data_IF_979653977884
#
_entry.id   IF_979653977884
#
_cell.length_a   1.000
_cell.length_b   1.000
_cell.length_c   1.000
_cell.angle_alpha   90.00
_cell.angle_beta   90.00
_cell.angle_gamma   90.00
#
_symmetry.space_group_name_H-M   'P 1'
#
loop_
_entity.id
_entity.type
_entity.pdbx_description
1 polymer ?
#
# COMPACT_ATOMS: atom_id res chain seq x y z
N UNK A 1 -0.75 16.71 16.89
CA UNK A 1 -0.20 15.59 16.67
C UNK A 1 -0.74 14.40 15.75
N UNK A 2 -0.75 13.80 14.47
CA UNK A 2 -0.50 12.94 14.70
C UNK A 2 0.37 11.52 14.80
N UNK A 3 -0.22 10.54 15.91
CA UNK A 3 0.81 9.49 16.04
C UNK A 3 1.30 8.74 15.03
N UNK A 4 2.66 8.65 14.76
CA UNK A 4 3.00 8.31 14.24
C UNK A 4 3.40 6.47 14.09
N UNK A 5 3.12 5.96 13.39
CA UNK A 5 2.65 4.54 13.09
C UNK A 5 3.94 4.14 12.57
N UNK A 6 5.10 3.22 13.34
CA UNK A 6 5.99 2.73 12.97
C UNK A 6 6.21 1.05 12.84
N UNK A 7 5.19 0.26 13.25
CA UNK A 7 5.19 -1.16 13.44
C UNK A 7 6.26 -1.51 15.16
N UNK A 8 6.54 0.10 16.14
CA UNK A 8 7.46 -0.74 16.77
C UNK A 8 6.41 -0.22 18.41
N UNK A 9 6.08 1.00 19.13
CA UNK A 9 5.08 0.74 19.92
C UNK A 9 3.60 1.01 19.52
N UNK A 10 3.20 1.19 18.43
CA UNK A 10 1.88 1.25 18.03
C UNK A 10 2.25 0.61 16.29
N UNK A 11 1.26 -0.65 16.08
CA UNK A 11 1.43 -1.57 14.46
C UNK A 11 0.39 -0.93 13.99
N UNK A 12 0.82 -0.97 12.50
CA UNK A 12 -0.16 -0.53 11.29
C UNK A 12 -1.55 -1.30 11.55
N UNK A 13 -1.60 -2.78 11.83
CA UNK A 13 -2.60 -3.42 11.77
C UNK A 13 -3.31 -2.85 13.16
N UNK A 14 -3.32 -3.06 13.85
CA UNK A 14 -3.62 -2.44 15.11
C UNK A 14 -4.46 -1.20 15.09
N UNK A 15 -3.67 -0.30 14.56
CA UNK A 15 -4.40 0.93 14.04
C UNK A 15 -5.30 1.02 13.04
N UNK A 16 -5.13 0.02 11.96
CA UNK A 16 -6.58 0.27 10.86
C UNK A 16 -7.59 -0.60 11.24
N UNK A 17 -7.40 -1.62 12.79
CA UNK A 17 -8.52 -2.30 13.10
C UNK A 17 -9.24 -1.24 13.85
N UNK A 18 -8.67 -0.63 14.84
CA UNK A 18 -9.49 0.39 15.47
C UNK A 18 -9.98 1.40 14.45
N UNK A 19 -9.43 1.86 13.37
CA UNK A 19 -9.97 3.04 12.44
C UNK A 19 -11.57 2.40 11.92
N UNK A 20 -11.27 1.27 11.50
CA UNK A 20 -12.22 0.40 10.62
C UNK A 20 -13.49 0.56 11.76
N UNK A 21 -13.25 -0.08 12.94
CA UNK A 21 -14.41 -0.24 13.91
C UNK A 21 -15.22 0.97 13.83
N UNK A 22 -14.81 2.33 13.78
CA UNK A 22 -15.86 3.51 13.16
C UNK A 22 -16.28 4.51 12.37
N UNK A 23 -15.55 3.31 10.94
CA UNK A 23 -15.85 3.36 10.01
C UNK A 23 -17.26 3.00 9.31
N UNK A 24 -18.27 3.67 8.30
CA UNK A 24 -19.00 3.05 7.52
C UNK A 24 -18.36 2.64 6.35
N UNK A 25 -17.17 2.94 5.87
CA UNK A 25 -16.74 2.97 4.44
C UNK A 25 -15.39 2.89 4.61
N UNK A 26 -14.64 2.07 3.74
CA UNK A 26 -13.01 2.86 3.06
C UNK A 26 -12.32 2.93 2.04
N UNK A 27 -12.03 3.83 1.93
CA UNK A 27 -11.28 4.26 0.61
C UNK A 27 -9.96 3.94 0.67
N UNK A 28 -9.23 2.97 0.20
CA UNK A 28 -8.01 2.62 -0.07
C UNK A 28 -7.09 2.88 -1.26
N UNK A 29 -6.40 4.41 -1.09
CA UNK A 29 -5.18 4.41 -2.28
C UNK A 29 -3.57 3.76 -1.81
N UNK A 30 -3.52 2.87 -2.80
CA UNK A 30 -2.09 2.32 -2.63
C UNK A 30 -1.25 1.85 -3.94
N UNK A 31 0.01 1.86 -4.02
CA UNK A 31 0.64 1.44 -4.71
C UNK A 31 1.10 -0.08 -5.27
N UNK A 32 0.39 -1.03 -3.49
CA UNK A 32 0.31 -2.53 -4.06
C UNK A 32 -0.43 -3.07 -3.11
N UNK A 33 -1.54 -3.80 -3.53
CA UNK A 33 -2.15 -4.52 -2.83
C UNK A 33 -1.64 -6.03 -2.48
N UNK A 34 -1.74 -6.43 -0.89
CA UNK A 34 -1.48 -8.08 -0.85
C UNK A 34 -2.80 -8.01 -0.28
N UNK A 35 -3.40 -9.64 -0.63
CA UNK A 35 -4.82 -10.58 -0.01
C UNK A 35 -4.36 -10.79 1.16
N UNK A 36 -2.96 -10.97 1.30
CA UNK A 36 -2.59 -11.15 3.23
C UNK A 36 -3.18 -10.43 3.96
N UNK A 37 -2.35 -9.64 3.67
CA UNK A 37 -2.89 -7.64 4.33
C UNK A 37 -4.48 -7.10 4.64
N UNK A 38 -5.19 -7.84 3.86
CA UNK A 38 -6.78 -7.95 3.62
C UNK A 38 -7.56 -8.74 4.07
N UNK A 39 -7.22 -10.25 3.98
CA UNK A 39 -7.25 -11.05 4.64
C UNK A 39 -6.89 -10.84 6.78
N UNK A 40 -5.94 -10.07 6.82
CA UNK A 40 -5.70 -9.98 8.65
C UNK A 40 -6.93 -8.67 8.95
N UNK A 41 -7.55 -8.00 8.24
CA UNK A 41 -8.69 -7.39 8.41
C UNK A 41 -9.87 -7.53 8.04
N UNK A 42 -9.89 -8.85 8.03
CA UNK A 42 -11.28 -9.73 7.03
C UNK A 42 -12.47 -9.20 7.79
N UNK A 43 -12.37 -9.17 8.91
CA UNK A 43 -13.43 -9.68 9.98
C UNK A 43 -14.30 -8.07 10.20
N UNK A 44 -13.12 -6.96 10.72
CA UNK A 44 -13.07 -5.73 10.21
C UNK A 44 -13.71 -4.99 9.27
N UNK A 45 -13.56 -5.66 7.94
CA UNK A 45 -13.72 -5.15 6.85
C UNK A 45 -15.38 -5.76 6.22
N UNK A 46 -16.35 -6.66 6.81
CA UNK A 46 -16.92 -7.49 6.00
C UNK A 46 -18.57 -7.00 5.97
N UNK A 47 -18.63 -6.18 6.85
CA UNK A 47 -19.75 -5.05 6.78
C UNK A 47 -19.70 -4.20 6.33
N UNK A 48 -18.57 -3.37 5.17
CA UNK A 48 -18.30 -2.45 5.12
C UNK A 48 -18.24 -1.76 3.68
N UNK A 49 -18.72 -0.49 3.20
CA UNK A 49 -18.06 -0.61 1.76
C UNK A 49 -16.91 0.24 1.50
N UNK A 50 -16.16 -0.93 0.52
CA UNK A 50 -14.81 -0.98 0.30
C UNK A 50 -14.90 -0.35 -1.38
N UNK A 51 -13.77 0.62 -1.18
CA UNK A 51 -13.08 0.86 -2.29
C UNK A 51 -11.55 0.50 -2.64
N UNK A 52 -11.11 0.19 -3.30
CA UNK A 52 -9.43 0.24 -3.38
C UNK A 52 -8.92 0.57 -4.89
N UNK A 53 -8.07 1.62 -5.19
CA UNK A 53 -7.27 2.03 -5.95
C UNK A 53 -6.08 1.65 -6.00
N UNK A 54 -5.86 0.68 -6.95
CA UNK A 54 -4.32 0.09 -6.39
C UNK A 54 -3.39 1.02 -8.07
N UNK A 55 -2.04 1.33 -7.60
CA UNK A 55 -1.62 1.69 -8.53
C UNK A 55 -0.55 0.68 -9.84
N UNK A 56 -0.77 1.15 -10.84
CA UNK A 56 -0.31 0.38 -11.78
C UNK A 56 1.00 0.41 -12.55
N UNK A 57 1.68 1.54 -11.62
CA UNK A 57 2.91 2.23 -12.47
C UNK A 57 4.04 0.98 -12.32
N UNK A 58 4.35 0.63 -10.93
CA UNK A 58 5.42 -0.34 -10.73
C UNK A 58 4.89 -1.46 -11.46
N UNK A 59 6.22 -2.45 -12.07
CA UNK A 59 5.77 -4.08 -11.88
C UNK A 59 6.08 -4.80 -11.11
N UNK A 60 4.61 -5.87 -11.35
CA UNK A 60 4.62 -6.88 -9.98
C UNK A 60 6.05 -7.58 -9.73
N UNK A 61 6.44 -7.86 -10.81
CA UNK A 61 7.99 -8.72 -10.91
C UNK A 61 8.53 -8.03 -10.50
N UNK A 62 9.11 -6.26 -10.07
CA UNK A 62 10.35 -6.01 -9.39
C UNK A 62 9.77 -5.73 -8.10
N UNK A 63 8.43 -6.46 -7.30
CA UNK A 63 8.10 -5.74 -6.05
C UNK A 63 9.16 -6.27 -5.07
N UNK A 64 9.67 -7.52 -5.39
CA UNK A 64 10.57 -8.40 -4.31
C UNK A 64 11.27 -7.78 -3.99
N UNK A 65 11.95 -7.29 -5.29
CA UNK A 65 13.65 -6.38 -5.29
C UNK A 65 13.21 -5.04 -4.70
N UNK A 66 12.05 -4.04 -5.11
CA UNK A 66 11.63 -3.25 -4.38
C UNK A 66 11.76 -3.28 -2.72
N UNK A 67 10.97 -4.17 -2.38
CA UNK A 67 10.57 -4.54 -0.72
C UNK A 67 12.51 -4.73 -0.27
N UNK A 68 13.34 -5.13 -0.90
CA UNK A 68 14.51 -5.24 -0.26
C UNK A 68 14.99 -4.08 -0.29
N UNK A 69 15.25 -3.16 -1.51
CA UNK A 69 16.04 -1.84 -1.68
C UNK A 69 15.10 -0.54 -0.88
N UNK A 70 13.97 -0.91 -0.39
CA UNK A 70 13.53 0.54 1.22
C UNK A 70 14.02 -0.54 2.23
N UNK A 71 14.31 -1.52 2.85
CA UNK A 71 14.08 -1.97 3.98
C UNK A 71 15.81 -1.35 3.93
N UNK A 72 16.82 -0.93 2.79
CA UNK A 72 17.82 -0.51 2.93
C UNK A 72 18.41 0.72 3.18
N UNK A 73 17.22 1.22 2.06
CA UNK A 73 17.37 2.90 1.78
C UNK A 73 15.94 3.26 1.32
N UNK A 74 15.75 3.87 2.72
CA UNK A 74 14.02 4.33 1.80
C UNK A 74 13.88 5.75 1.00
N UNK A 75 14.77 5.92 0.83
CA UNK A 75 14.75 7.34 -0.43
C UNK A 75 15.12 6.78 -1.80
N UNK A 76 14.85 5.11 -1.76
CA UNK A 76 14.99 4.36 -3.06
C UNK A 76 13.71 4.92 -4.34
N UNK A 77 14.30 5.50 -5.46
CA UNK A 77 13.39 5.65 -6.48
C UNK A 77 12.61 5.12 -6.98
N UNK A 78 11.59 5.18 -7.46
CA UNK A 78 10.54 4.20 -7.53
C UNK A 78 10.16 4.17 -8.99
N UNK A 79 11.00 4.63 -9.97
CA UNK A 79 11.16 4.60 -11.14
C UNK A 79 11.71 3.76 -12.23
N UNK A 80 12.88 2.81 -10.96
CA UNK A 80 13.43 1.95 -11.24
C UNK A 80 12.76 0.17 -11.57
N UNK A 81 11.60 0.43 -10.50
CA UNK A 81 10.66 -0.71 -10.64
C UNK A 81 9.35 -0.54 -11.80
N UNK A 82 9.36 0.76 -12.34
CA UNK A 82 8.31 0.93 -12.92
C UNK A 82 7.98 0.15 -14.34
N UNK A 83 6.87 -0.15 -14.86
CA UNK A 83 6.64 -0.56 -15.85
C UNK A 83 7.26 -0.32 -17.34
N UNK A 84 7.56 -1.39 -17.92
CA UNK A 84 8.74 -0.82 -19.02
C UNK A 84 7.52 0.28 -20.00
N UNK A 85 6.14 -0.02 -20.50
CA UNK A 85 4.89 0.60 -20.63
C UNK A 85 4.62 1.54 -20.40
N UNK A 86 4.93 1.86 -19.22
CA UNK A 86 4.54 3.41 -18.35
C UNK A 86 5.59 4.09 -18.73
N UNK A 87 7.16 4.16 -18.91
CA UNK A 87 8.12 4.69 -19.95
C UNK A 87 8.06 5.32 -20.57
N UNK A 88 6.84 4.94 -21.62
CA UNK A 88 6.45 5.22 -23.42
C UNK A 88 5.41 6.43 -22.71
N UNK A 89 4.53 6.58 -21.92
CA UNK A 89 3.62 7.72 -21.84
C UNK A 89 3.76 8.60 -21.17
N UNK A 90 5.01 9.02 -20.30
CA UNK A 90 5.52 9.97 -19.85
C UNK A 90 6.45 10.74 -20.65
N UNK A 91 6.84 10.07 -21.53
CA UNK A 91 7.85 10.79 -22.74
C UNK A 91 6.94 11.27 -23.75
N UNK A 92 5.82 11.16 -24.11
CA UNK A 92 5.03 12.15 -24.96
C UNK A 92 4.07 12.68 -24.71
N UNK A 93 4.58 13.39 -23.44
CA UNK A 93 4.26 14.61 -22.89
C UNK A 93 5.67 15.91 -22.99
#
# INVERSE_FOLDING_TARGET
MASIIDNKKKTMLDSLKNALNQAESVDILTAFFYFSGFNALAEELKDKKIRILVGNTIDPEAIGELCRAVADDTDEPLEHYAKRSFKKLSNLQ
#
